data_IF_631199654931
#
_entry.id   IF_631199654931
#
_cell.length_a   1.000
_cell.length_b   1.000
_cell.length_c   1.000
_cell.angle_alpha   90.00
_cell.angle_beta   90.00
_cell.angle_gamma   90.00
#
_symmetry.space_group_name_H-M   'P 1'
#
loop_
_entity.id
_entity.type
_entity.pdbx_description
1 polymer ?
#
# COMPACT_ATOMS: atom_id res chain seq x y z
N UNK A 1 3.07 8.02 8.85
CA UNK A 1 3.84 8.32 7.66
C UNK A 1 4.31 6.72 7.30
N UNK A 2 5.05 6.03 7.87
CA UNK A 2 5.46 4.61 6.98
C UNK A 2 4.44 3.74 6.97
N UNK A 3 3.47 3.25 7.85
CA UNK A 3 2.79 2.47 7.36
C UNK A 3 2.09 2.87 6.28
N UNK A 4 1.39 4.11 6.35
CA UNK A 4 0.48 4.72 4.78
C UNK A 4 1.80 4.70 3.52
N UNK A 5 3.10 4.75 3.48
CA UNK A 5 3.82 4.41 2.14
C UNK A 5 3.55 3.32 1.73
N UNK A 6 3.54 2.30 2.69
CA UNK A 6 3.71 0.75 2.26
C UNK A 6 2.27 0.37 1.63
N UNK A 7 1.03 1.16 2.67
CA UNK A 7 -0.47 0.86 1.88
C UNK A 7 -0.44 1.52 0.65
N UNK A 8 0.23 2.76 0.51
CA UNK A 8 -0.31 3.51 -0.70
C UNK A 8 0.57 2.93 -1.80
N UNK A 9 1.68 2.95 -1.65
CA UNK A 9 2.63 2.66 -3.17
C UNK A 9 1.95 1.19 -3.31
N UNK A 10 1.74 0.08 -2.48
CA UNK A 10 1.15 -0.82 -3.03
C UNK A 10 -0.47 -0.74 -4.02
N UNK A 11 -1.38 0.35 -3.46
CA UNK A 11 -2.41 0.95 -4.18
C UNK A 11 -2.17 0.96 -5.36
N UNK A 12 -0.63 2.22 -5.67
CA UNK A 12 -0.76 3.09 -6.65
C UNK A 12 0.00 1.74 -7.77
N UNK A 13 0.23 0.53 -7.53
CA UNK A 13 0.82 -0.65 -8.02
C UNK A 13 -0.53 -0.98 -8.57
N UNK A 14 -1.26 -1.27 -8.03
CA UNK A 14 -2.59 -1.90 -8.01
C UNK A 14 -3.54 -1.01 -8.90
N UNK A 15 -3.20 -0.02 -9.34
CA UNK A 15 -3.99 1.10 -10.18
C UNK A 15 -3.51 0.66 -11.47
N UNK A 16 -1.58 0.15 -11.11
CA UNK A 16 -1.65 -0.05 -13.06
C UNK A 16 -1.85 -1.81 -13.33
N UNK A 17 -1.57 -2.25 -12.08
CA UNK A 17 -2.50 -3.59 -12.57
C UNK A 17 -3.96 -3.73 -13.02
N UNK A 18 -4.53 -3.03 -12.40
CA UNK A 18 -5.99 -2.55 -13.33
C UNK A 18 -6.57 -2.32 -14.08
N UNK A 19 -5.86 -1.07 -14.42
CA UNK A 19 -5.93 -1.11 -16.02
C UNK A 19 -5.28 -2.16 -16.99
N UNK A 20 -4.51 -2.77 -16.52
CA UNK A 20 -3.95 -4.08 -17.54
C UNK A 20 -4.73 -4.82 -17.42
N UNK A 21 -5.64 -5.23 -16.63
CA UNK A 21 -6.83 -6.30 -16.47
C UNK A 21 -7.84 -5.35 -17.41
N UNK A 22 -8.40 -4.37 -17.22
CA UNK A 22 -9.53 -3.49 -18.02
C UNK A 22 -9.44 -2.77 -18.90
N UNK A 23 -8.37 -3.46 -19.36
CA UNK A 23 -8.07 -2.81 -20.92
C UNK A 23 -8.95 -3.07 -21.86
N UNK A 24 -9.45 -4.10 -21.68
CA UNK A 24 -10.61 -4.69 -22.56
C UNK A 24 -12.47 -3.78 -22.33
N UNK A 25 -12.49 -2.92 -21.38
CA UNK A 25 -13.28 -2.64 -20.84
C UNK A 25 -13.34 -0.91 -21.42
N UNK A 26 -12.45 -0.34 -21.66
CA UNK A 26 -12.19 1.07 -21.67
C UNK A 26 -13.23 1.63 -22.42
N UNK A 27 -14.16 1.31 -23.44
CA UNK A 27 -15.48 1.34 -23.50
C UNK A 27 -16.75 1.86 -22.93
N UNK A 28 -16.65 0.93 -21.36
CA UNK A 28 -18.24 0.72 -20.97
C UNK A 28 -18.13 1.46 -19.48
N UNK A 29 -17.62 2.88 -19.59
CA UNK A 29 -17.56 3.74 -18.33
C UNK A 29 -17.03 3.81 -17.30
N UNK A 30 -15.78 3.48 -17.24
CA UNK A 30 -14.77 3.22 -16.56
C UNK A 30 -14.04 4.33 -16.52
N UNK A 31 -13.63 5.10 -15.32
CA UNK A 31 -12.98 6.09 -14.90
C UNK A 31 -11.71 5.85 -14.95
N UNK A 32 -11.42 6.66 -16.50
CA UNK A 32 -10.33 6.74 -16.71
C UNK A 32 -9.34 7.75 -16.56
N UNK A 33 -8.21 8.14 -15.68
CA UNK A 33 -7.54 9.35 -15.27
C UNK A 33 -7.01 9.70 -16.72
N UNK A 34 -7.46 11.05 -16.91
CA UNK A 34 -6.90 11.92 -18.09
C UNK A 34 -5.34 11.97 -17.90
N UNK A 35 -4.69 11.81 -16.98
CA UNK A 35 -3.30 11.69 -17.42
C UNK A 35 -2.51 10.36 -16.91
N UNK A 36 -3.18 9.67 -17.20
CA UNK A 36 -2.04 8.16 -16.45
C UNK A 36 -1.33 7.73 -17.77
N UNK A 37 -0.56 7.75 -17.58
CA UNK A 37 0.19 6.92 -16.55
C UNK A 37 1.13 7.77 -15.41
N UNK A 38 1.24 9.46 -15.64
CA UNK A 38 2.05 10.56 -15.38
C UNK A 38 1.53 10.43 -13.58
N UNK A 39 0.34 10.75 -13.48
CA UNK A 39 -0.27 10.55 -12.15
C UNK A 39 -0.03 9.78 -11.40
N UNK A 40 0.15 8.39 -11.73
CA UNK A 40 0.39 7.40 -10.52
C UNK A 40 1.85 7.08 -10.30
N UNK A 41 2.82 7.50 -11.35
CA UNK A 41 3.77 7.34 -11.58
C UNK A 41 4.60 8.94 -10.57
N UNK A 42 4.39 9.86 -10.47
CA UNK A 42 4.55 10.95 -9.70
C UNK A 42 4.33 10.62 -8.40
N UNK A 43 3.50 9.71 -8.13
CA UNK A 43 2.60 9.90 -6.72
C UNK A 43 3.87 8.09 -6.00
N UNK A 44 4.23 7.53 -6.95
CA UNK A 44 5.41 6.58 -6.59
C UNK A 44 6.33 7.13 -6.30
N UNK A 45 7.08 7.81 -6.95
CA UNK A 45 8.61 8.33 -6.73
C UNK A 45 8.35 9.33 -5.62
N UNK A 46 7.41 10.21 -5.26
CA UNK A 46 6.84 10.64 -4.02
C UNK A 46 7.50 10.08 -2.66
N UNK A 47 6.15 9.00 -2.86
CA UNK A 47 6.63 8.29 -1.87
C UNK A 47 7.86 7.28 -1.47
N UNK A 48 8.66 6.45 -2.44
CA UNK A 48 10.08 6.12 -2.44
C UNK A 48 10.59 7.58 -1.88
N UNK A 49 10.91 8.90 -2.25
CA UNK A 49 11.53 9.64 -1.65
C UNK A 49 11.18 10.08 -0.09
N UNK A 50 9.98 9.76 0.08
CA UNK A 50 9.07 9.86 1.78
C UNK A 50 10.21 8.69 2.36
N UNK A 51 9.86 7.50 2.17
CA UNK A 51 10.49 6.02 2.17
C UNK A 51 11.71 6.20 2.48
N UNK A 52 12.62 6.83 1.46
CA UNK A 52 14.23 7.09 2.18
C UNK A 52 14.55 8.20 3.21
N UNK A 53 13.48 8.96 3.42
CA UNK A 53 13.82 10.29 4.00
C UNK A 53 13.47 9.69 5.69
N UNK A 54 12.40 8.76 5.71
CA UNK A 54 12.39 7.29 6.72
C UNK A 54 13.48 6.85 6.99
N UNK A 55 14.10 6.02 6.35
CA UNK A 55 15.36 4.98 7.06
C UNK A 55 16.65 5.87 6.86
N UNK A 56 16.48 6.86 6.87
CA UNK A 56 17.81 7.63 7.02
C UNK A 56 17.09 8.29 8.33
N UNK A 57 16.17 8.62 8.94
CA UNK A 57 15.60 8.87 10.80
C UNK A 57 15.79 8.00 11.40
N UNK A 58 15.17 6.96 10.92
CA UNK A 58 15.63 5.32 11.65
C UNK A 58 17.32 5.35 11.67
N UNK A 59 18.32 6.11 11.19
CA UNK A 59 19.60 5.60 11.71
C UNK A 59 20.22 6.43 12.66
N UNK A 60 19.54 7.72 12.91
CA UNK A 60 19.36 8.50 13.88
C UNK A 60 18.91 8.05 15.16
N UNK A 61 17.03 7.77 15.27
CA UNK A 61 16.77 6.62 16.48
C UNK A 61 16.06 5.48 16.04
N UNK A 62 17.00 4.54 16.52
CA UNK A 62 16.67 3.43 16.46
C UNK A 62 15.47 2.82 17.10
N UNK A 63 15.07 3.48 18.47
CA UNK A 63 13.37 2.95 18.80
C UNK A 63 12.32 3.44 17.64
N UNK A 64 12.53 4.07 16.87
CA UNK A 64 11.45 4.51 15.56
C UNK A 64 11.57 3.56 15.01
N UNK A 65 12.17 3.08 14.45
CA UNK A 65 11.95 1.43 13.52
C UNK A 65 11.60 0.45 14.90
N UNK A 66 11.96 0.55 15.54
CA UNK A 66 11.44 -1.05 16.36
C UNK A 66 9.90 -0.52 16.34
N UNK A 67 9.38 0.83 17.11
CA UNK A 67 8.00 0.72 17.25
C UNK A 67 7.48 0.76 15.97
N UNK A 68 8.06 1.32 14.83
CA UNK A 68 6.87 1.01 13.38
C UNK A 68 7.21 -0.29 13.54
N UNK A 69 7.57 -1.69 13.43
CA UNK A 69 7.90 -2.46 12.80
C UNK A 69 6.97 -3.70 14.07
N UNK A 70 7.08 -3.27 15.16
CA UNK A 70 6.46 -3.93 16.63
C UNK A 70 4.61 -3.35 16.28
N UNK A 71 4.38 -2.47 15.63
CA UNK A 71 2.94 -2.32 15.48
C UNK A 71 2.55 -2.63 13.94
N UNK A 72 3.24 -2.87 13.02
CA UNK A 72 3.09 -3.65 11.94
C UNK A 72 2.80 -4.85 12.03
N UNK A 73 3.39 -5.73 12.77
CA UNK A 73 4.23 -6.76 13.68
C UNK A 73 2.71 -7.50 14.47
N UNK A 74 1.91 -6.46 15.04
CA UNK A 74 0.73 -6.65 16.30
C UNK A 74 -0.17 -6.08 15.04
N UNK A 75 -0.78 -5.59 13.94
CA UNK A 75 -1.85 -5.17 13.22
C UNK A 75 -1.70 -7.16 12.44
N UNK A 76 -0.41 -7.39 11.85
CA UNK A 76 -0.70 -8.87 11.14
C UNK A 76 -1.40 -9.85 12.25
N UNK A 77 -0.46 -9.63 13.17
CA UNK A 77 -1.48 -10.82 14.77
C UNK A 77 -2.70 -10.78 14.14
N UNK A 78 -3.37 -9.53 14.88
CA UNK A 78 -4.60 -9.21 14.97
C UNK A 78 -5.48 -9.51 13.90
N UNK A 79 -5.14 -9.09 12.32
CA UNK A 79 -5.48 -9.90 11.50
C UNK A 79 -5.51 -11.21 11.50
N UNK A 80 -4.38 -12.18 11.65
CA UNK A 80 -4.52 -13.22 11.35
C UNK A 80 -5.54 -13.95 12.61
N UNK A 81 -5.63 -13.44 13.90
CA UNK A 81 -5.89 -14.33 14.73
C UNK A 81 -7.74 -13.55 14.51
N UNK A 82 -7.97 -12.66 13.70
CA UNK A 82 -9.25 -12.52 13.41
C UNK A 82 -10.01 -13.55 12.12
N UNK A 83 -9.24 -13.44 11.12
CA UNK A 83 -9.44 -14.44 10.43
C UNK A 83 -9.58 -15.77 10.03
N UNK A 84 -8.62 -16.51 11.41
CA UNK A 84 -8.57 -17.57 12.19
C UNK A 84 -10.15 -17.55 12.47
N UNK A 85 -10.55 -17.13 13.06
CA UNK A 85 -11.90 -17.21 13.50
C UNK A 85 -13.35 -17.51 12.70
N UNK A 86 -13.00 -16.94 11.51
CA UNK A 86 -13.78 -17.01 10.44
C UNK A 86 -14.25 -17.92 9.28
N UNK A 87 -12.97 -18.95 9.85
CA UNK A 87 -13.18 -20.15 9.10
C UNK A 87 -14.79 -21.07 9.96
N UNK A 88 -15.76 -20.85 10.39
CA UNK A 88 -16.97 -21.18 10.67
C UNK A 88 -17.89 -21.41 9.49
N UNK A 89 -17.81 -22.14 8.48
CA UNK A 89 -18.88 -22.51 7.24
C UNK A 89 -20.26 -22.17 7.95
N UNK A 90 -21.10 -21.18 8.23
CA UNK A 90 -22.55 -21.42 8.40
C UNK A 90 -22.70 -21.88 6.89
N UNK A 91 -23.16 -23.31 6.90
CA UNK A 91 -24.23 -23.78 5.78
C UNK A 91 -25.34 -23.03 5.24
#
# INVERSE_FOLDING_TARGET
MFFDTIGLSMAAVAIFLLRKKTKELDGTGIYTIKWFPLVPLIFIISYWFVTINIFITFKENPYAALICLAAYALGLIIYYASTYKRKTPTT
#
